data_IF_593083266490
#
_entry.id   IF_593083266490
#
_cell.length_a   1.000
_cell.length_b   1.000
_cell.length_c   1.000
_cell.angle_alpha   90.00
_cell.angle_beta   90.00
_cell.angle_gamma   90.00
#
_symmetry.space_group_name_H-M   'P 1'
#
loop_
_entity.id
_entity.type
_entity.pdbx_description
1 polymer ?
#
# COMPACT_ATOMS: atom_id res chain seq x y z
N UNK A 1 18.02 -16.19 -8.91
CA UNK A 1 18.35 -14.60 -9.49
C UNK A 1 19.62 -14.28 -8.62
N UNK A 2 19.86 -13.93 -7.38
CA UNK A 2 20.75 -13.69 -6.25
C UNK A 2 22.07 -14.26 -5.66
N UNK A 3 22.64 -15.10 -6.96
CA UNK A 3 23.94 -15.75 -7.01
C UNK A 3 24.70 -14.88 -7.72
N UNK A 4 24.16 -13.92 -8.57
CA UNK A 4 24.98 -13.08 -9.35
C UNK A 4 25.49 -12.00 -8.67
N UNK A 5 26.56 -11.94 -8.24
CA UNK A 5 27.21 -10.46 -7.79
C UNK A 5 26.49 -9.44 -8.99
N UNK A 6 25.88 -8.54 -8.56
CA UNK A 6 25.23 -7.80 -8.80
C UNK A 6 24.06 -6.67 -8.31
N UNK A 7 23.82 -5.59 -8.27
CA UNK A 7 23.08 -4.39 -7.84
C UNK A 7 22.41 -4.87 -6.78
N UNK A 8 21.09 -6.30 -7.55
CA UNK A 8 20.11 -6.73 -6.93
C UNK A 8 20.85 -7.44 -5.73
N UNK A 9 21.56 -8.34 -5.25
CA UNK A 9 22.47 -8.61 -4.77
C UNK A 9 23.02 -7.73 -3.27
N UNK A 10 23.00 -6.63 -3.58
CA UNK A 10 23.61 -5.25 -2.82
C UNK A 10 22.52 -4.83 -2.45
N UNK A 11 21.26 -4.53 -3.15
CA UNK A 11 19.99 -4.01 -2.49
C UNK A 11 19.68 -5.41 -1.02
N UNK A 12 19.32 -6.40 -1.95
CA UNK A 12 19.17 -7.30 -0.72
C UNK A 12 19.98 -7.52 0.31
N UNK A 13 21.38 -7.61 0.60
CA UNK A 13 22.41 -7.83 1.45
C UNK A 13 21.70 -6.24 2.46
N UNK A 14 22.04 -5.19 1.71
CA UNK A 14 21.16 -4.12 2.62
C UNK A 14 20.47 -4.10 3.33
N UNK A 15 19.22 -4.43 2.97
CA UNK A 15 18.06 -4.67 3.56
C UNK A 15 18.05 -5.68 4.59
N UNK A 16 19.16 -6.98 4.71
CA UNK A 16 19.23 -8.04 5.74
C UNK A 16 20.37 -7.43 6.49
N UNK A 17 20.94 -6.84 6.35
CA UNK A 17 21.62 -6.33 7.14
C UNK A 17 21.21 -5.48 7.98
N UNK A 18 20.11 -4.20 7.55
CA UNK A 18 19.45 -2.84 8.18
C UNK A 18 18.68 -3.90 9.22
N UNK A 19 17.80 -4.86 8.71
CA UNK A 19 16.94 -5.98 9.39
C UNK A 19 17.55 -6.59 10.79
N UNK A 20 18.85 -7.15 10.41
CA UNK A 20 19.35 -7.48 11.39
C UNK A 20 20.01 -7.03 12.61
N UNK A 21 20.78 -5.87 11.90
CA UNK A 21 20.99 -4.68 13.05
C UNK A 21 19.88 -4.37 13.98
N UNK A 22 18.39 -4.03 13.56
CA UNK A 22 17.84 -3.64 14.29
C UNK A 22 17.16 -4.90 15.14
N UNK A 23 16.89 -6.27 15.12
CA UNK A 23 16.23 -7.56 15.60
C UNK A 23 17.39 -7.82 16.66
N UNK A 24 19.34 -7.71 15.94
CA UNK A 24 19.77 -8.04 17.33
C UNK A 24 20.45 -6.77 17.85
N UNK A 25 20.29 -6.03 17.85
CA UNK A 25 20.73 -4.68 18.25
C UNK A 25 22.25 -4.23 18.10
N UNK A 26 22.84 -5.19 17.26
CA UNK A 26 24.32 -4.58 16.53
C UNK A 26 24.68 -3.60 16.11
N UNK A 27 24.46 -2.48 16.18
CA UNK A 27 24.78 -1.23 15.49
C UNK A 27 26.46 -1.93 14.33
N UNK A 28 27.19 -2.40 14.41
CA UNK A 28 28.10 -2.02 13.28
C UNK A 28 27.73 -2.55 11.85
N UNK A 29 26.30 -3.44 12.04
CA UNK A 29 25.71 -3.84 10.69
C UNK A 29 25.12 -2.72 10.20
N UNK A 30 25.00 -1.70 11.02
CA UNK A 30 24.61 -0.76 10.08
C UNK A 30 25.10 -0.10 9.21
N UNK A 31 26.50 -0.14 9.69
CA UNK A 31 27.86 0.78 8.45
C UNK A 31 27.55 -0.31 7.25
N UNK A 32 28.00 -1.85 7.30
CA UNK A 32 27.74 -2.81 6.34
C UNK A 32 26.54 -2.41 5.64
N UNK A 33 25.35 -2.37 6.15
CA UNK A 33 24.03 -2.03 5.57
C UNK A 33 24.18 -0.60 4.46
N UNK A 34 24.95 0.35 5.12
CA UNK A 34 25.01 1.38 4.39
C UNK A 34 26.37 1.05 3.33
N UNK A 35 26.77 0.74 3.28
CA UNK A 35 28.22 0.09 2.07
C UNK A 35 27.54 -0.62 1.44
N UNK A 36 26.50 -1.96 1.30
CA UNK A 36 26.12 -2.82 0.50
C UNK A 36 24.67 -1.48 -0.31
N UNK A 37 24.42 -0.74 0.54
CA UNK A 37 23.43 0.52 -0.07
C UNK A 37 23.98 1.04 -1.56
N UNK A 38 25.84 1.69 -0.78
CA UNK A 38 26.38 2.65 -1.46
C UNK A 38 26.39 1.56 -3.25
N UNK A 39 27.06 0.33 -2.78
CA UNK A 39 27.31 -0.48 -4.32
C UNK A 39 26.24 -0.43 -4.65
N UNK A 40 25.12 -0.93 -4.32
CA UNK A 40 23.90 -1.54 -5.14
C UNK A 40 23.40 0.26 -6.09
N UNK A 41 23.42 1.28 -5.87
CA UNK A 41 23.35 2.30 -6.26
C UNK A 41 24.56 2.62 -7.28
N UNK A 42 25.43 2.63 -7.16
CA UNK A 42 26.75 2.50 -7.85
C UNK A 42 26.87 1.70 -8.98
N UNK A 43 26.78 -0.07 -8.83
CA UNK A 43 26.10 -1.03 -9.97
C UNK A 43 24.86 -0.88 -10.58
N UNK A 44 23.85 0.13 -9.93
CA UNK A 44 22.19 -0.15 -10.47
C UNK A 44 22.63 1.44 -11.94
N UNK A 45 23.56 2.23 -11.10
CA UNK A 45 23.67 3.71 -12.10
C UNK A 45 24.69 2.70 -13.55
N UNK A 46 25.48 1.69 -13.15
CA UNK A 46 25.84 1.49 -14.52
C UNK A 46 25.49 0.54 -15.26
N UNK A 47 24.32 -0.51 -14.31
CA UNK A 47 23.00 -0.95 -15.12
C UNK A 47 22.09 -0.29 -15.83
N UNK A 48 21.61 0.81 -16.05
CA UNK A 48 21.01 2.10 -16.40
C UNK A 48 21.70 2.22 -17.63
N UNK A 49 22.40 2.36 -17.70
CA UNK A 49 23.19 3.26 -18.59
C UNK A 49 23.65 1.95 -20.14
N UNK A 50 23.89 0.77 -19.60
CA UNK A 50 23.75 -0.29 -20.77
C UNK A 50 22.11 -0.60 -20.86
N UNK A 51 22.38 -0.47 -22.29
CA UNK A 51 21.17 -0.93 -22.86
C UNK A 51 20.34 -2.20 -23.04
N UNK A 52 21.52 -3.12 -22.79
CA UNK A 52 20.80 -4.45 -22.77
C UNK A 52 20.53 -4.74 -21.12
N UNK A 53 21.65 -4.12 -20.03
CA UNK A 53 21.05 -4.48 -18.71
C UNK A 53 19.80 -3.75 -18.36
N UNK A 54 19.74 -2.17 -19.00
CA UNK A 54 18.98 -1.77 -18.62
C UNK A 54 17.18 -2.29 -18.11
N UNK A 55 17.04 -3.17 -19.45
CA UNK A 55 15.96 -4.01 -19.81
C UNK A 55 15.60 -5.53 -19.07
N UNK A 56 17.06 -5.92 -18.52
CA UNK A 56 16.84 -6.86 -17.77
C UNK A 56 16.30 -6.98 -15.99
N UNK A 57 15.73 -8.24 -16.32
CA UNK A 57 14.77 -8.23 -14.38
C UNK A 57 15.49 -7.93 -13.52
N UNK A 58 16.61 -8.33 -13.45
CA UNK A 58 17.38 -8.04 -12.34
C UNK A 58 17.43 -6.22 -11.79
N UNK A 59 17.30 -5.75 -12.90
CA UNK A 59 17.44 -4.00 -12.63
C UNK A 59 16.47 -3.30 -12.72
N UNK A 60 15.11 -4.21 -12.59
CA UNK A 60 13.86 -3.57 -12.32
C UNK A 60 13.55 -3.90 -11.29
N UNK A 61 14.05 -5.21 -10.27
CA UNK A 61 13.88 -5.96 -9.27
C UNK A 61 14.83 -5.21 -7.98
N UNK A 62 16.24 -4.16 -8.70
CA UNK A 62 16.55 -3.59 -7.66
C UNK A 62 16.11 -2.21 -7.45
N UNK A 63 15.61 -1.63 -8.50
CA UNK A 63 14.97 -0.56 -8.15
C UNK A 63 13.55 -0.88 -7.38
N UNK A 64 12.92 -1.69 -7.67
CA UNK A 64 11.98 -2.79 -6.72
C UNK A 64 12.17 -2.32 -5.67
N UNK A 65 12.92 -3.39 -4.98
CA UNK A 65 13.66 -4.01 -3.56
C UNK A 65 14.07 -2.07 -3.04
N UNK A 66 14.98 -1.40 -3.70
CA UNK A 66 15.05 0.04 -3.62
C UNK A 66 13.46 0.78 -2.56
N UNK A 67 12.83 0.76 -3.85
CA UNK A 67 11.73 1.17 -3.46
C UNK A 67 11.18 0.42 -1.92
N UNK A 68 10.84 -0.41 -2.19
CA UNK A 68 10.28 -1.25 -0.51
C UNK A 68 11.31 -1.30 0.34
N UNK A 69 12.92 -0.91 0.16
CA UNK A 69 13.67 -0.93 1.67
C UNK A 69 13.15 0.89 2.19
N UNK A 70 13.31 1.85 1.04
CA UNK A 70 12.67 2.91 1.72
C UNK A 70 11.60 3.20 2.72
N UNK A 71 10.45 2.03 2.06
CA UNK A 71 9.10 2.51 2.51
C UNK A 71 9.10 1.74 3.90
N UNK A 72 9.74 0.37 4.16
CA UNK A 72 9.97 -0.23 5.35
C UNK A 72 10.98 -0.13 6.48
N UNK A 73 12.23 0.44 6.04
CA UNK A 73 13.47 0.83 6.72
C UNK A 73 13.67 2.62 7.09
N UNK A 74 13.20 3.40 6.08
CA UNK A 74 13.31 4.98 5.56
C UNK A 74 13.25 5.56 6.98
N UNK A 75 14.10 7.00 6.78
CA UNK A 75 14.01 7.77 8.16
C UNK A 75 12.78 8.69 8.42
N UNK A 76 12.27 9.02 9.78
CA UNK A 76 10.89 10.13 9.52
C UNK A 76 11.74 11.61 8.52
N UNK A 77 13.26 11.68 8.90
CA UNK A 77 13.10 13.03 8.42
C UNK A 77 13.56 13.27 6.88
N UNK A 78 14.09 12.21 6.05
CA UNK A 78 14.04 12.10 4.28
C UNK A 78 12.75 12.26 3.96
N UNK A 79 12.43 13.74 4.31
CA UNK A 79 11.10 14.19 3.68
C UNK A 79 10.89 13.98 1.86
N UNK A 80 12.06 13.43 1.36
CA UNK A 80 12.19 13.66 -0.05
C UNK A 80 12.75 11.83 0.05
N UNK A 81 12.56 11.18 0.24
CA UNK A 81 12.32 9.96 -0.15
C UNK A 81 12.76 9.68 -1.91
N UNK A 82 13.27 9.54 -2.77
CA UNK A 82 13.24 8.91 -4.23
C UNK A 82 12.39 7.77 -4.26
N UNK A 83 11.86 8.58 -5.63
CA UNK A 83 10.13 7.89 -6.02
C UNK A 83 10.95 6.84 -6.66
N UNK A 84 11.56 5.69 -6.24
CA UNK A 84 12.10 4.51 -7.31
C UNK A 84 10.86 4.09 -8.17
N UNK A 85 9.23 4.66 -7.52
CA UNK A 85 8.46 3.92 -8.66
C UNK A 85 8.05 4.80 -9.84
N UNK A 86 8.41 5.68 -10.01
CA UNK A 86 8.83 6.63 -11.13
C UNK A 86 9.46 6.17 -12.31
N UNK A 87 11.17 5.83 -11.87
CA UNK A 87 11.86 4.61 -12.78
C UNK A 87 11.66 3.49 -12.98
N UNK A 88 10.61 2.83 -12.12
CA UNK A 88 10.34 1.77 -12.42
C UNK A 88 9.54 1.87 -13.42
N UNK A 89 8.36 2.48 -13.49
CA UNK A 89 7.56 2.70 -14.40
C UNK A 89 7.83 3.03 -15.52
N UNK A 90 9.01 3.86 -16.10
CA UNK A 90 9.35 4.40 -17.28
C UNK A 90 10.28 3.12 -17.76
N UNK A 91 11.11 1.94 -16.53
CA UNK A 91 11.33 0.72 -17.33
C UNK A 91 10.35 -0.10 -17.88
N UNK A 92 9.36 -0.24 -17.13
CA UNK A 92 8.13 -1.04 -17.45
C UNK A 92 7.53 -0.62 -18.58
N UNK A 93 7.37 0.24 -19.07
CA UNK A 93 6.68 0.75 -20.29
C UNK A 93 7.60 0.51 -21.39
N UNK A 94 8.79 0.84 -21.18
CA UNK A 94 10.18 0.47 -22.18
C UNK A 94 9.97 -0.87 -22.31
N UNK A 95 9.78 -2.06 -21.53
CA UNK A 95 9.81 -3.33 -21.62
C UNK A 95 8.69 -3.62 -22.69
N UNK A 96 7.44 -3.40 -22.13
CA UNK A 96 6.14 -3.63 -23.13
C UNK A 96 6.45 -2.68 -24.65
N UNK A 97 7.20 -1.61 -24.71
CA UNK A 97 7.01 -1.46 -25.83
C UNK A 97 7.79 -2.36 -27.09
N UNK A 98 8.99 -2.79 -26.49
CA UNK A 98 10.12 -4.37 -27.02
C UNK A 98 9.60 -5.87 -27.30
N UNK A 99 8.71 -5.99 -26.26
CA UNK A 99 8.41 -7.30 -26.30
C UNK A 99 7.11 -7.82 -26.75
N UNK A 100 7.42 -8.82 -27.60
CA UNK A 100 6.36 -9.29 -29.18
C UNK A 100 5.41 -10.23 -27.48
N UNK A 101 4.93 -10.06 -27.01
CA UNK A 101 3.53 -10.69 -25.88
C UNK A 101 4.08 -11.83 -25.07
N UNK A 102 5.74 -12.47 -24.92
CA UNK A 102 5.68 -13.57 -24.03
C UNK A 102 6.41 -12.49 -22.54
N UNK A 103 5.49 -12.62 -21.61
CA UNK A 103 6.32 -12.12 -20.29
C UNK A 103 6.98 -13.64 -20.09
N UNK A 104 7.61 -13.17 -18.76
CA UNK A 104 8.46 -14.23 -17.70
C UNK A 104 8.08 -14.25 -16.37
N UNK A 105 7.88 -15.13 -15.69
CA UNK A 105 7.24 -15.18 -14.61
C UNK A 105 7.81 -15.03 -13.80
N UNK A 106 8.95 -14.12 -13.65
CA UNK A 106 9.60 -12.49 -13.01
C UNK A 106 9.04 -11.69 -13.50
N UNK A 107 9.00 -11.25 -14.86
CA UNK A 107 8.63 -10.40 -14.57
C UNK A 107 7.55 -10.06 -15.07
N UNK A 108 6.15 -10.96 -15.09
CA UNK A 108 4.72 -11.02 -14.02
C UNK A 108 4.83 -10.50 -12.13
N UNK A 109 5.80 -11.07 -11.75
CA UNK A 109 5.82 -10.71 -10.58
C UNK A 109 6.22 -9.56 -10.12
N UNK A 110 7.31 -9.16 -11.20
CA UNK A 110 8.04 -7.81 -10.79
C UNK A 110 6.67 -6.54 -11.05
N UNK A 111 5.77 -7.19 -12.32
CA UNK A 111 4.53 -5.99 -12.75
C UNK A 111 3.47 -6.22 -11.74
N UNK A 112 3.71 -6.99 -10.93
CA UNK A 112 2.67 -7.28 -10.00
C UNK A 112 2.57 -6.52 -8.63
N UNK A 113 3.85 -6.63 -8.52
CA UNK A 113 4.87 -5.92 -7.24
C UNK A 113 4.78 -4.18 -7.55
N UNK A 114 5.06 -4.16 -8.44
CA UNK A 114 4.97 -2.71 -9.28
C UNK A 114 3.48 -2.07 -8.94
N UNK A 115 2.57 -3.02 -9.69
CA UNK A 115 1.20 -2.70 -9.43
C UNK A 115 0.68 -2.63 -7.97
N UNK A 116 0.88 -3.37 -7.29
CA UNK A 116 0.47 -3.18 -5.70
C UNK A 116 1.49 -1.98 -5.16
N UNK A 117 2.72 -1.69 -5.36
CA UNK A 117 3.13 -0.31 -4.59
C UNK A 117 2.65 0.77 -5.22
N UNK A 118 2.51 1.00 -6.43
CA UNK A 118 2.22 1.98 -7.16
C UNK A 118 0.52 2.82 -6.72
N UNK A 119 -0.45 1.68 -6.57
CA UNK A 119 -2.02 1.81 -6.52
C UNK A 119 -2.03 1.93 -4.93
N UNK A 120 -1.16 1.76 -3.71
CA UNK A 120 -1.27 1.79 -2.36
C UNK A 120 -0.44 2.86 -2.14
N UNK A 121 0.67 3.98 -3.20
CA UNK A 121 0.84 5.04 -2.98
C UNK A 121 0.13 6.05 -3.44
N UNK A 122 -0.83 5.49 -4.42
CA UNK A 122 -1.75 6.62 -4.90
C UNK A 122 -2.78 6.84 -4.04
N UNK A 123 -2.93 6.00 -2.82
CA UNK A 123 -4.13 5.93 -1.76
C UNK A 123 -3.28 7.36 -0.90
N UNK A 124 -2.06 6.67 -0.63
CA UNK A 124 -1.45 8.10 0.24
C UNK A 124 -1.15 9.28 -0.34
N UNK A 125 -1.01 9.35 -1.60
CA UNK A 125 -0.86 10.43 -1.82
C UNK A 125 -2.15 11.50 -2.01
N UNK A 126 -3.30 10.46 -2.13
CA UNK A 126 -4.26 11.26 -2.58
C UNK A 126 -4.79 11.15 -3.90
N UNK A 127 -3.63 10.73 -4.77
CA UNK A 127 -4.03 11.19 -6.27
C UNK A 127 -4.25 9.59 -7.42
N UNK A 128 -4.18 9.79 -8.64
CA UNK A 128 -3.85 8.61 -9.69
C UNK A 128 -3.17 7.87 -9.32
N UNK A 129 -2.93 6.71 -9.65
CA UNK A 129 -1.36 5.99 -9.48
C UNK A 129 -0.90 6.56 -11.04
N UNK A 130 0.52 5.72 -10.75
CA UNK A 130 1.45 6.39 -11.98
C UNK A 130 1.51 5.32 -13.45
N UNK A 131 0.58 4.45 -13.19
CA UNK A 131 0.64 3.35 -14.38
C UNK A 131 -1.00 2.83 -14.25
N UNK A 132 -1.51 2.53 -15.61
CA UNK A 132 -2.90 2.18 -15.58
C UNK A 132 -2.82 0.63 -15.60
N UNK A 133 -3.56 0.47 -13.87
CA UNK A 133 -3.84 -1.38 -13.37
C UNK A 133 -5.17 -2.27 -14.03
N UNK A 134 -5.34 -3.14 -14.94
CA UNK A 134 -6.52 -3.45 -15.38
C UNK A 134 -6.35 -4.81 -15.24
N UNK A 135 -6.85 -5.73 -15.98
CA UNK A 135 -7.19 -6.98 -16.21
C UNK A 135 -5.34 -8.03 -16.08
N UNK A 136 -4.09 -7.10 -16.38
CA UNK A 136 -3.01 -7.31 -16.21
C UNK A 136 -2.38 -7.82 -14.70
N UNK A 137 -3.23 -7.03 -13.68
CA UNK A 137 -2.46 -7.22 -12.26
C UNK A 137 -3.62 -8.48 -11.86
N UNK A 138 -3.15 -9.49 -11.69
CA UNK A 138 -3.83 -10.54 -11.56
C UNK A 138 -3.84 -11.34 -10.46
N UNK A 139 -2.55 -10.97 -9.62
CA UNK A 139 -2.02 -12.13 -8.12
C UNK A 139 -1.32 -10.52 -7.70
N UNK A 140 -1.03 -10.69 -6.39
CA UNK A 140 -0.21 -9.84 -5.54
C UNK A 140 1.04 -10.74 -5.44
N UNK A 141 2.37 -10.15 -5.93
CA UNK A 141 3.88 -11.13 -5.79
C UNK A 141 3.70 -12.41 -6.46
N UNK A 142 2.75 -12.33 -7.78
CA UNK A 142 3.04 -13.48 -8.40
C UNK A 142 1.61 -14.82 -7.61
N UNK A 143 1.12 -14.14 -6.37
CA UNK A 143 0.60 -15.11 -5.53
C UNK A 143 -0.60 -15.69 -6.23
N UNK A 144 -1.09 -16.37 -6.82
CA UNK A 144 -2.63 -17.30 -6.75
C UNK A 144 -3.42 -17.22 -6.01
N UNK A 145 -3.09 -17.44 -4.88
CA UNK A 145 -3.79 -17.21 -3.57
C UNK A 145 -4.37 -15.58 -3.15
N UNK A 146 -3.43 -15.12 -3.85
CA UNK A 146 -3.80 -12.90 -3.79
C UNK A 146 -4.70 -12.73 -4.77
N UNK A 147 -5.40 -13.20 -5.51
CA UNK A 147 -5.85 -12.91 -6.56
C UNK A 147 -7.53 -12.21 -6.39
N UNK A 148 -7.82 -12.37 -5.40
CA UNK A 148 -9.01 -11.47 -4.85
C UNK A 148 -8.74 -10.18 -4.15
N UNK A 149 -7.30 -10.21 -3.95
CA UNK A 149 -6.86 -9.28 -3.23
C UNK A 149 -6.81 -8.15 -4.13
N UNK A 150 -5.76 -8.98 -5.65
CA UNK A 150 -5.86 -7.76 -6.68
C UNK A 150 -6.47 -7.33 -7.60
N UNK A 151 -7.83 -8.11 -7.68
CA UNK A 151 -9.23 -7.80 -7.95
C UNK A 151 -9.48 -6.82 -6.99
N UNK A 152 -9.46 -6.66 -5.69
CA UNK A 152 -10.06 -5.37 -5.17
C UNK A 152 -9.29 -3.96 -5.23
N UNK A 153 -7.77 -4.37 -5.53
CA UNK A 153 -6.84 -3.55 -5.74
C UNK A 153 -7.00 -2.75 -6.83
N UNK A 154 -7.25 -3.63 -8.25
CA UNK A 154 -7.86 -2.66 -9.21
C UNK A 154 -8.78 -1.70 -9.07
N UNK A 155 -9.63 -2.24 -8.46
CA UNK A 155 -11.19 -1.33 -8.03
C UNK A 155 -10.39 -0.31 -7.25
N UNK A 156 -9.36 0.34 -5.94
CA UNK A 156 -9.10 0.82 -5.37
C UNK A 156 -8.24 1.75 -6.59
N UNK A 157 -7.08 1.36 -6.93
CA UNK A 157 -7.28 1.89 -8.54
C UNK A 157 -7.61 2.76 -9.55
N UNK A 158 -9.32 2.53 -9.61
CA UNK A 158 -10.01 3.36 -9.94
C UNK A 158 -10.60 4.19 -9.38
N UNK A 159 -10.93 3.86 -8.31
CA UNK A 159 -11.29 4.68 -7.10
C UNK A 159 -10.12 6.23 -6.75
N UNK A 160 -9.15 5.60 -6.62
CA UNK A 160 -7.54 6.95 -6.97
C UNK A 160 -7.54 7.27 -8.14
N UNK A 161 -8.39 6.86 -9.09
CA UNK A 161 -8.16 8.03 -10.32
C UNK A 161 -9.58 8.69 -10.32
N UNK A 162 -10.45 7.98 -10.14
CA UNK A 162 -11.33 8.76 -9.61
C UNK A 162 -11.89 10.23 -8.64
N UNK A 163 -10.78 10.03 -7.58
CA UNK A 163 -10.79 11.30 -6.41
C UNK A 163 -10.36 12.33 -7.33
N UNK A 164 -9.50 12.78 -8.09
CA UNK A 164 -8.86 13.71 -8.66
C UNK A 164 -10.06 14.51 -9.41
N UNK A 165 -11.08 13.89 -10.07
CA UNK A 165 -12.37 14.05 -10.53
C UNK A 165 -13.55 14.94 -9.52
N UNK A 166 -13.73 13.71 -8.53
CA UNK A 166 -14.63 14.11 -7.80
C UNK A 166 -14.53 15.62 -6.70
N UNK A 167 -12.81 15.69 -6.60
CA UNK A 167 -12.14 16.86 -5.69
C UNK A 167 -12.37 18.08 -7.04
N UNK A 168 -11.75 17.61 -8.35
CA UNK A 168 -12.33 19.15 -9.07
C UNK A 168 -13.93 19.56 -9.21
N UNK A 169 -14.84 18.35 -9.18
CA UNK A 169 -16.44 19.01 -9.12
C UNK A 169 -17.01 19.82 -7.92
N UNK A 170 -16.56 19.22 -6.54
CA UNK A 170 -16.65 20.08 -5.50
C UNK A 170 -16.47 21.28 -5.59
N UNK A 171 -14.73 20.93 -5.89
CA UNK A 171 -14.39 22.45 -6.07
C UNK A 171 -15.03 23.91 -6.73
N UNK A 172 -15.50 22.94 -8.55
CA UNK A 172 -16.34 24.11 -9.10
C UNK A 172 -17.78 24.24 -8.95
N UNK A 173 -18.29 22.80 -8.18
CA UNK A 173 -20.12 23.55 -7.43
C UNK A 173 -19.93 23.94 -6.59
N UNK A 174 -19.21 23.55 -5.57
CA UNK A 174 -19.15 24.25 -3.92
C UNK A 174 -20.38 23.43 -3.10
N UNK A 175 -20.49 22.42 -3.94
CA UNK A 175 -21.48 21.22 -2.67
C UNK A 175 -20.58 19.66 -2.65
N UNK A 176 -20.48 19.27 -1.40
CA UNK A 176 -20.16 18.26 -1.19
C UNK A 176 -20.61 16.82 -2.30
N UNK A 177 -21.81 17.02 -2.37
CA UNK A 177 -22.25 15.78 -3.34
C UNK A 177 -22.02 15.86 -4.67
N UNK A 178 -21.40 14.93 -5.49
CA UNK A 178 -21.38 14.65 -6.74
C UNK A 178 -22.80 14.58 -7.54
N UNK A 179 -22.85 14.83 -8.86
CA UNK A 179 -23.57 14.51 -9.60
C UNK A 179 -23.44 13.58 -11.35
N UNK A 180 -24.33 13.65 -11.70
CA UNK A 180 -24.85 12.79 -12.85
C UNK A 180 -23.61 12.09 -13.25
N UNK A 181 -22.70 12.06 -14.36
CA UNK A 181 -21.90 10.18 -13.86
C UNK A 181 -20.82 10.17 -13.25
N UNK A 182 -20.71 11.30 -12.29
CA UNK A 182 -19.58 11.40 -11.81
C UNK A 182 -20.61 10.53 -10.21
N UNK A 183 -21.57 10.62 -9.71
CA UNK A 183 -22.17 9.89 -9.02
C UNK A 183 -22.40 8.67 -9.51
N UNK A 184 -22.73 8.57 -10.70
CA UNK A 184 -22.95 7.29 -11.01
C UNK A 184 -21.64 6.06 -11.18
N UNK A 185 -20.34 6.87 -11.33
CA UNK A 185 -19.39 6.12 -11.48
C UNK A 185 -18.94 5.44 -10.02
N UNK A 186 -19.30 6.61 -8.74
CA UNK A 186 -18.99 5.99 -7.69
C UNK A 186 -20.20 4.68 -6.93
N UNK A 187 -21.35 4.88 -7.66
CA UNK A 187 -22.57 3.56 -7.41
C UNK A 187 -21.94 2.36 -8.20
N UNK A 188 -21.30 2.61 -9.90
CA UNK A 188 -20.42 1.21 -10.27
C UNK A 188 -19.44 1.04 -9.19
N UNK A 189 -18.63 1.53 -8.59
CA UNK A 189 -17.43 0.82 -7.76
C UNK A 189 -17.68 0.22 -7.00
N UNK A 190 -18.90 1.03 -5.79
CA UNK A 190 -19.93 0.35 -5.14
C UNK A 190 -20.36 -1.16 -5.51
N UNK A 191 -20.88 -1.19 -6.46
CA UNK A 191 -21.45 -2.41 -7.01
C UNK A 191 -20.70 -3.48 -7.07
N UNK A 192 -19.50 -2.81 -7.73
CA UNK A 192 -18.40 -4.15 -7.95
C UNK A 192 -17.59 -4.70 -6.64
N UNK A 193 -17.92 -3.76 -5.92
CA UNK A 193 -17.13 -4.38 -4.68
C UNK A 193 -18.15 -5.17 -3.71
N UNK A 194 -19.48 -4.74 -3.46
CA UNK A 194 -20.54 -5.85 -3.03
C UNK A 194 -20.83 -7.31 -3.85
N UNK A 195 -20.45 -6.91 -5.49
CA UNK A 195 -20.86 -8.53 -5.95
C UNK A 195 -19.30 -9.16 -6.17
N UNK A 196 -18.05 -8.82 -5.47
CA UNK A 196 -17.43 -9.32 -5.47
C UNK A 196 -17.83 -10.23 -3.80
N UNK A 197 -18.42 -11.18 -4.16
CA UNK A 197 -19.08 -12.56 -3.82
C UNK A 197 -17.35 -13.21 -3.29
N UNK A 198 -16.56 -12.90 -2.40
CA UNK A 198 -15.20 -14.13 -2.14
C UNK A 198 -16.22 -15.33 -2.47
N UNK A 199 -15.89 -16.35 -3.81
CA UNK A 199 -16.72 -17.47 -3.62
C UNK A 199 -16.20 -18.28 -2.19
N UNK A 200 -17.08 -18.06 -1.31
CA UNK A 200 -17.67 -19.22 -0.34
C UNK A 200 -17.31 -20.44 -0.62
N UNK A 201 -18.19 -20.58 -1.89
CA UNK A 201 -18.67 -21.78 -2.50
C UNK A 201 -17.67 -22.77 -3.14
N UNK A 202 -16.69 -21.62 -3.65
CA UNK A 202 -15.22 -22.30 -3.98
C UNK A 202 -14.51 -21.81 -2.89
N UNK A 203 -14.47 -22.38 -1.49
CA UNK A 203 -13.65 -23.10 -0.60
C UNK A 203 -13.24 -24.08 -0.74
N UNK A 204 -11.70 -23.65 -1.46
CA UNK A 204 -10.91 -24.93 -1.30
C UNK A 204 -10.56 -25.21 -0.13
N UNK A 205 -10.93 -26.54 0.66
CA UNK A 205 -11.01 -27.29 1.80
C UNK A 205 -9.54 -26.62 2.40
N UNK A 206 -8.40 -26.28 0.99
CA UNK A 206 -6.84 -26.74 1.67
C UNK A 206 -6.77 -24.94 2.07
N UNK A 207 -7.74 -23.78 1.44
CA UNK A 207 -7.44 -22.29 1.10
C UNK A 207 -7.08 -22.40 2.88
N UNK A 208 -5.57 -21.45 3.16
CA UNK A 208 -5.64 -20.98 5.01
C UNK A 208 -6.60 -19.99 5.09
N UNK A 209 -7.63 -20.51 6.16
CA UNK A 209 -8.79 -18.85 6.19
C UNK A 209 -7.96 -17.77 6.99
N UNK A 210 -6.94 -17.40 7.17
CA UNK A 210 -5.98 -16.00 7.12
C UNK A 210 -6.05 -15.83 5.54
N UNK A 211 -6.06 -15.92 4.29
CA UNK A 211 -6.40 -15.53 3.64
C UNK A 211 -7.71 -14.96 3.34
N UNK A 212 -9.05 -15.38 3.26
CA UNK A 212 -9.88 -15.62 3.02
C UNK A 212 -10.59 -13.52 4.16
N UNK A 213 -10.10 -13.98 4.87
CA UNK A 213 -10.05 -12.74 6.13
C UNK A 213 -9.75 -11.46 5.62
N UNK A 214 -8.15 -11.68 4.98
CA UNK A 214 -7.60 -10.73 4.30
C UNK A 214 -8.07 -10.01 3.57
N UNK A 215 -8.76 -11.16 2.64
CA UNK A 215 -9.35 -10.43 1.46
C UNK A 215 -10.86 -9.59 1.95
N UNK A 216 -11.09 -10.16 2.71
CA UNK A 216 -12.55 -9.25 3.56
C UNK A 216 -12.07 -8.02 3.92
N UNK A 217 -11.00 -7.70 4.54
CA UNK A 217 -10.39 -6.63 5.70
C UNK A 217 -9.82 -5.95 4.30
N UNK A 218 -9.42 -5.86 3.15
CA UNK A 218 -8.89 -5.14 2.15
C UNK A 218 -10.58 -4.89 0.93
N UNK A 219 -11.38 -5.58 1.17
CA UNK A 219 -12.93 -5.28 0.65
C UNK A 219 -13.43 -4.20 1.54
N UNK A 220 -13.43 -4.13 2.61
CA UNK A 220 -13.92 -3.53 3.73
C UNK A 220 -13.17 -1.95 4.07
N UNK A 221 -11.68 -2.16 3.59
CA UNK A 221 -11.33 -0.70 3.29
C UNK A 221 -10.90 -0.32 2.09
N UNK A 222 -11.54 -0.68 1.19
CA UNK A 222 -11.48 -0.58 -0.17
C UNK A 222 -13.27 0.51 -0.21
N UNK A 223 -14.23 0.12 0.64
CA UNK A 223 -15.71 0.79 0.83
C UNK A 223 -15.23 1.90 1.86
N UNK A 224 -14.54 2.11 2.55
CA UNK A 224 -14.36 2.87 2.93
C UNK A 224 -13.41 4.46 2.56
N UNK A 225 -12.42 3.76 1.85
CA UNK A 225 -11.80 4.56 0.68
C UNK A 225 -12.88 5.10 -0.34
N UNK A 226 -13.67 4.33 -0.86
CA UNK A 226 -14.68 4.85 -1.46
C UNK A 226 -15.48 6.09 -1.07
N UNK A 227 -16.11 5.78 0.03
CA UNK A 227 -16.96 6.76 0.54
C UNK A 227 -16.46 7.85 1.24
N UNK A 228 -15.41 7.66 1.32
CA UNK A 228 -14.39 9.17 1.82
C UNK A 228 -14.66 9.45 0.02
N UNK A 229 -13.92 8.87 -0.60
CA UNK A 229 -14.25 9.66 -2.22
C UNK A 229 -15.34 10.18 -3.31
N UNK A 230 -16.18 9.12 -2.97
CA UNK A 230 -17.06 9.37 -3.71
C UNK A 230 -18.39 10.16 -2.63
N UNK A 231 -18.77 9.89 -1.69
CA UNK A 231 -20.02 10.35 -0.67
C UNK A 231 -19.19 11.21 0.24
N UNK A 232 -18.30 11.83 0.40
CA UNK A 232 -17.31 12.70 1.25
C UNK A 232 -18.08 12.45 2.56
N UNK A 233 -18.05 10.91 2.56
CA UNK A 233 -18.50 10.04 4.18
C UNK A 233 -17.26 9.59 4.95
N UNK A 234 -17.62 9.75 6.17
CA UNK A 234 -16.26 9.15 7.36
C UNK A 234 -17.21 8.83 8.66
N UNK A 235 -16.35 8.46 9.27
CA UNK A 235 -16.93 8.40 10.94
C UNK A 235 -17.79 9.69 11.31
N UNK A 236 -18.56 10.03 12.08
CA UNK A 236 -19.53 8.74 12.32
C UNK A 236 -20.33 8.11 11.53
N UNK A 237 -20.56 8.58 10.26
CA UNK A 237 -21.79 7.97 9.29
C UNK A 237 -21.84 6.27 9.33
N UNK A 238 -23.17 5.81 9.90
CA UNK A 238 -23.31 4.71 10.09
C UNK A 238 -22.41 2.84 9.45
N UNK A 239 -22.80 3.82 7.92
CA UNK A 239 -22.00 2.69 6.89
C UNK A 239 -20.43 2.79 6.80
N UNK A 240 -19.80 3.87 7.43
CA UNK A 240 -18.43 3.52 7.48
C UNK A 240 -18.21 3.09 8.58
N UNK A 241 -19.01 3.14 9.67
CA UNK A 241 -18.65 2.70 11.04
C UNK A 241 -18.85 1.09 10.89
N UNK A 242 -19.87 0.64 9.95
CA UNK A 242 -20.11 -0.41 10.15
C UNK A 242 -19.14 -1.24 9.11
N UNK A 243 -18.33 -0.79 8.35
CA UNK A 243 -17.03 -1.20 7.58
C UNK A 243 -15.44 -1.32 8.06
N UNK A 244 -15.63 -0.36 9.04
CA UNK A 244 -14.21 0.02 9.87
C UNK A 244 -14.65 -1.61 10.96
N UNK A 245 -15.87 -1.78 11.59
CA UNK A 245 -16.03 -2.88 12.54
C UNK A 245 -15.82 -4.27 11.92
N UNK A 246 -16.49 -4.51 10.72
CA UNK A 246 -16.02 -5.73 9.84
C UNK A 246 -14.30 -5.61 9.36
N UNK A 247 -13.71 -4.29 9.03
CA UNK A 247 -12.04 -4.57 8.50
C UNK A 247 -12.07 -4.90 9.99
N UNK A 248 -11.68 -4.68 11.11
CA UNK A 248 -11.09 -4.65 11.98
C UNK A 248 -11.46 -6.20 12.41
N UNK A 249 -12.24 -6.64 12.70
CA UNK A 249 -12.44 -7.84 13.25
C UNK A 249 -12.24 -9.18 12.25
N UNK A 250 -12.15 -8.81 10.73
CA UNK A 250 -11.58 -10.17 9.86
C UNK A 250 -9.99 -9.84 10.19
N UNK A 251 -9.07 -8.80 10.39
CA UNK A 251 -7.92 -7.92 11.13
C UNK A 251 -7.85 -9.24 12.12
N UNK A 252 -8.29 -9.49 12.80
CA UNK A 252 -8.43 -9.27 14.49
C UNK A 252 -7.77 -11.28 14.51
N UNK A 253 -8.95 -12.18 13.48
CA UNK A 253 -8.95 -13.06 13.19
C UNK A 253 -7.81 -13.96 12.40
N UNK A 254 -6.88 -13.45 12.37
CA UNK A 254 -5.74 -13.41 11.58
C UNK A 254 -4.31 -13.62 12.62
N UNK A 255 -3.76 -14.66 12.64
CA UNK A 255 -2.71 -14.43 13.70
C UNK A 255 -1.69 -14.21 13.27
N UNK A 256 -0.83 -13.45 14.68
CA UNK A 256 0.43 -12.28 14.36
C UNK A 256 1.64 -12.52 13.24
N UNK A 257 1.79 -13.78 13.37
CA UNK A 257 2.85 -14.54 12.96
C UNK A 257 2.52 -14.97 11.90
N UNK A 258 1.39 -15.22 11.42
CA UNK A 258 0.83 -15.31 9.65
C UNK A 258 1.38 -14.67 8.93
N UNK A 259 2.23 -15.02 7.84
CA UNK A 259 2.52 -14.22 6.57
C UNK A 259 2.05 -13.19 5.63
N UNK A 260 0.69 -13.41 5.97
CA UNK A 260 -0.13 -11.93 5.15
C UNK A 260 -0.19 -10.78 6.21
N UNK A 261 0.34 -10.97 7.34
CA UNK A 261 -0.03 -10.06 8.03
C UNK A 261 1.24 -8.50 7.65
N UNK A 262 2.07 -8.70 6.96
CA UNK A 262 2.60 -7.62 5.88
C UNK A 262 1.42 -6.88 5.18
N UNK A 263 0.42 -7.74 4.47
CA UNK A 263 -0.22 -7.01 3.57
C UNK A 263 -1.62 -6.09 4.35
N UNK A 264 -1.54 -6.31 5.70
CA UNK A 264 -2.89 -5.52 6.97
C UNK A 264 -2.10 -4.52 7.15
N UNK A 265 -1.48 -3.63 6.60
CA UNK A 265 -0.77 -2.38 7.08
C UNK A 265 -1.90 -1.30 6.57
N UNK A 266 -2.01 -1.70 5.19
CA UNK A 266 -3.81 -0.76 4.34
C UNK A 266 -4.96 -0.51 5.10
N UNK A 267 -5.39 -2.03 5.15
CA UNK A 267 -6.66 -2.10 5.62
C UNK A 267 -6.89 -1.65 7.03
N UNK A 268 -5.25 -2.18 7.92
CA UNK A 268 -5.45 -1.69 9.07
C UNK A 268 -5.14 0.15 9.41
N UNK A 269 -4.71 0.67 8.97
CA UNK A 269 -4.73 2.35 8.58
C UNK A 269 -5.97 3.02 8.27
N UNK A 270 -6.63 2.39 7.01
CA UNK A 270 -7.39 2.66 6.43
C UNK A 270 -9.16 2.67 7.59
N UNK A 271 -9.20 1.56 8.26
CA UNK A 271 -10.28 1.50 9.35
C UNK A 271 -9.73 2.20 10.59
N UNK A 272 -8.32 1.94 10.84
CA UNK A 272 -7.89 2.39 11.90
C UNK A 272 -8.22 4.41 12.11
N UNK A 273 -7.90 5.04 11.21
CA UNK A 273 -7.84 6.45 10.89
C UNK A 273 -9.28 6.96 11.12
N UNK A 274 -10.58 5.48 10.87
CA UNK A 274 -11.86 6.64 11.26
C UNK A 274 -12.68 5.27 12.28
N UNK A 275 -11.26 4.87 13.25
CA UNK A 275 -11.85 4.29 14.89
C UNK A 275 -12.24 5.48 15.53
N UNK A 276 -13.53 5.14 16.51
CA UNK A 276 -14.17 6.40 17.23
C UNK A 276 -14.00 6.25 18.35
N UNK A 277 -14.43 4.28 19.06
CA UNK A 277 -14.66 4.98 20.42
C UNK A 277 -12.82 4.02 20.72
N UNK A 278 -12.90 3.86 22.09
CA UNK A 278 -11.69 3.51 22.89
C UNK A 278 -10.95 2.20 22.72
N UNK A 279 -12.40 1.47 22.44
CA UNK A 279 -11.60 -0.23 22.51
C UNK A 279 -11.32 -0.24 20.58
N UNK A 280 -11.91 0.45 19.82
CA UNK A 280 -11.03 0.57 18.68
C UNK A 280 -9.94 0.84 18.21
N UNK A 281 -9.82 2.09 19.20
CA UNK A 281 -8.06 2.63 19.22
C UNK A 281 -7.15 1.93 19.52
N UNK A 282 -7.75 1.08 20.49
CA UNK A 282 -6.89 0.16 21.58
C UNK A 282 -6.22 -0.97 20.55
N UNK A 283 -7.36 -1.58 19.79
CA UNK A 283 -7.18 -2.80 18.92
C UNK A 283 -5.97 -2.16 18.16
N UNK A 284 -6.64 -1.21 17.22
CA UNK A 284 -5.40 -0.82 16.43
C UNK A 284 -4.07 -0.66 16.88
N UNK A 285 -3.79 0.08 18.00
CA UNK A 285 -2.24 0.27 18.48
C UNK A 285 -1.91 -1.31 18.84
N UNK A 286 -2.90 -1.69 19.35
CA UNK A 286 -2.24 -3.62 19.95
C UNK A 286 -1.68 -3.94 18.76
N UNK A 287 -2.29 -3.56 17.57
CA UNK A 287 -2.32 -4.60 16.71
C UNK A 287 -1.05 -4.39 15.61
N UNK A 288 -0.66 -3.22 15.99
CA UNK A 288 0.18 -2.62 15.22
C UNK A 288 1.92 -2.68 15.91
N UNK A 289 1.43 -2.59 16.84
CA UNK A 289 2.73 -2.98 18.00
C UNK A 289 2.72 -4.66 18.10
N UNK A 290 1.91 -5.83 18.07
CA UNK A 290 2.29 -7.02 17.78
C UNK A 290 3.03 -7.20 16.39
N UNK A 291 2.29 -6.90 15.63
CA UNK A 291 3.32 -6.54 14.00
C UNK A 291 4.74 -6.28 14.06
N UNK A 292 4.84 -4.84 14.92
CA UNK A 292 6.21 -4.85 14.91
C UNK A 292 6.78 -5.50 15.86
N UNK A 293 6.55 -5.92 17.16
CA UNK A 293 7.33 -7.04 17.93
C UNK A 293 8.06 -8.12 16.81
N UNK A 294 6.83 -8.60 16.32
CA UNK A 294 7.03 -9.67 15.65
C UNK A 294 7.83 -9.68 14.25
N UNK A 295 7.95 -8.40 13.08
CA UNK A 295 8.74 -8.35 12.62
C UNK A 295 9.93 -7.05 11.89
N UNK A 296 9.38 -6.51 12.90
CA UNK A 296 10.67 -5.53 13.47
C UNK A 296 10.74 -4.46 12.29
N UNK A 297 9.51 -3.94 11.65
CA UNK A 297 9.79 -3.13 10.67
C UNK A 297 9.50 -1.68 11.33
N UNK A 298 10.27 -0.77 10.81
CA UNK A 298 10.05 1.02 11.66
C UNK A 298 8.71 1.53 11.22
N UNK A 299 8.27 0.85 9.76
CA UNK A 299 7.05 1.49 9.03
C UNK A 299 6.02 1.31 9.99
N UNK A 300 5.95 0.18 10.60
CA UNK A 300 4.80 0.15 11.59
C UNK A 300 4.74 1.00 12.46
N UNK A 301 5.57 1.72 13.21
CA UNK A 301 5.56 2.68 14.28
C UNK A 301 5.48 3.51 13.60
N UNK A 302 5.69 4.14 12.38
CA UNK A 302 5.39 5.87 11.90
C UNK A 302 3.95 5.41 11.82
N UNK A 303 3.16 4.38 10.68
CA UNK A 303 1.98 4.23 10.59
C UNK A 303 1.11 4.50 11.68
N UNK A 304 1.19 3.58 12.83
CA UNK A 304 1.02 3.90 14.31
C UNK A 304 0.38 5.06 14.41
N UNK A 305 1.98 5.86 14.65
CA UNK A 305 1.83 7.57 15.08
C UNK A 305 1.03 8.41 13.77
N UNK A 306 1.16 8.26 12.34
CA UNK A 306 0.40 9.18 11.72
C UNK A 306 -1.27 8.63 12.11
N UNK A 307 -1.67 7.38 11.98
CA UNK A 307 -3.14 7.44 12.94
C UNK A 307 -3.70 7.80 14.34
N UNK A 308 -2.41 7.97 15.41
CA UNK A 308 -2.64 8.71 16.46
C UNK A 308 -2.67 10.08 16.03
N UNK A 309 -1.96 10.78 15.32
CA UNK A 309 -2.47 12.22 15.13
C UNK A 309 -3.44 12.45 14.45
N UNK A 310 -4.09 11.53 12.97
CA UNK A 310 -5.01 11.56 12.80
C UNK A 310 -5.87 11.87 13.96
N UNK A 311 -6.54 10.34 14.80
CA UNK A 311 -7.27 10.29 16.04
C UNK A 311 -7.05 12.05 16.94
N UNK A 312 -5.97 12.49 17.31
CA UNK A 312 -5.88 13.69 18.10
C UNK A 312 -6.44 14.78 17.04
N UNK A 313 -6.17 15.00 15.94
CA UNK A 313 -6.92 16.19 15.17
C UNK A 313 -8.25 16.08 15.41
N UNK A 314 -8.74 14.53 14.79
CA UNK A 314 -10.22 14.57 15.20
C UNK A 314 -10.87 15.19 16.00
N UNK A 315 -10.14 14.69 17.24
CA UNK A 315 -10.69 14.48 18.75
C UNK A 315 -10.71 16.53 18.87
N UNK A 316 -9.77 16.88 18.25
CA UNK A 316 -9.82 18.72 18.83
C UNK A 316 -10.80 19.30 17.78
N UNK A 317 -11.32 18.67 16.43
CA UNK A 317 -12.08 18.98 15.72
C UNK A 317 -13.83 18.78 15.68
N UNK A 318 -13.83 17.69 16.65
CA UNK A 318 -15.10 17.52 16.95
C UNK A 318 -15.75 19.00 17.74
N UNK A 319 -14.83 19.40 18.14
CA UNK A 319 -15.67 20.76 18.78
C UNK A 319 -15.78 21.78 17.88
N UNK A 320 -15.58 21.67 16.75
CA UNK A 320 -15.41 22.49 15.32
C UNK A 320 -16.12 22.00 14.22
N UNK A 321 -16.83 21.14 13.91
CA UNK A 321 -17.75 20.82 13.10
C UNK A 321 -16.78 19.88 11.50
N UNK A 322 -16.27 20.47 11.25
CA UNK A 322 -15.31 19.97 9.94
C UNK A 322 -14.68 18.25 10.12
N UNK A 323 -15.30 17.75 8.50
CA UNK A 323 -14.35 16.37 8.85
C UNK A 323 -13.10 16.68 7.89
N UNK A 324 -12.14 15.90 8.97
CA UNK A 324 -10.59 15.87 8.41
C UNK A 324 -10.40 14.14 7.55
N UNK A 325 -9.55 15.37 6.56
CA UNK A 325 -9.04 13.72 5.63
C UNK A 325 -7.98 13.21 6.21
N UNK A 326 -7.60 12.08 6.45
CA UNK A 326 -6.23 11.50 7.47
C UNK A 326 -4.89 12.02 6.28
N UNK A 327 -5.44 11.89 5.39
CA UNK A 327 -4.28 11.73 4.08
C UNK A 327 -3.20 13.12 4.55
N UNK A 328 -4.13 14.24 4.39
CA UNK A 328 -4.53 16.11 4.78
C UNK A 328 -3.96 16.18 6.25
N UNK A 329 -4.39 15.15 7.41
CA UNK A 329 -3.73 16.06 8.37
C UNK A 329 -2.05 15.40 8.24
N UNK A 330 -1.95 14.35 7.70
CA UNK A 330 -0.92 13.35 8.02
C UNK A 330 0.89 14.18 7.45
N UNK A 331 0.04 14.60 5.81
CA UNK A 331 0.74 15.52 4.80
C UNK A 331 1.11 16.78 5.26
N UNK A 332 0.19 17.75 6.29
CA UNK A 332 0.29 18.63 6.93
C UNK A 332 1.25 18.49 8.03
N UNK A 333 0.86 17.73 9.00
CA UNK A 333 1.91 17.22 10.50
C UNK A 333 3.36 16.68 9.90
N UNK A 334 3.29 16.06 9.13
CA UNK A 334 4.99 15.18 8.73
C UNK A 334 5.43 15.37 7.18
N UNK A 335 4.89 16.14 6.40
CA UNK A 335 5.62 16.73 5.21
C UNK A 335 5.80 15.38 4.68
N UNK A 336 5.19 14.04 4.76
CA UNK A 336 5.42 13.10 3.56
C UNK A 336 4.71 12.21 3.66
N UNK A 337 4.36 11.14 2.61
CA UNK A 337 3.41 9.75 2.52
C UNK A 337 3.00 8.71 3.45
N UNK A 338 2.22 8.31 3.65
CA UNK A 338 1.96 7.08 4.80
C UNK A 338 2.84 5.91 4.26
N UNK A 339 3.32 5.00 4.43
CA UNK A 339 3.85 3.63 4.03
C UNK A 339 2.84 2.78 4.16
N UNK A 340 2.32 2.83 3.31
CA UNK A 340 0.88 1.74 2.68
C UNK A 340 1.70 0.38 2.79
N UNK A 341 2.76 0.00 2.09
CA UNK A 341 3.02 -0.75 1.29
C UNK A 341 4.63 -1.04 1.43
#
# INVERSE_FOLDING_TARGET
>A
MTYTRGALQSTVLSMAATHFALVSGDTTLRFEAYKHQHEAIRLLQEAIQDPYLADADPTLATVMMMQISARLFGDEEEAHAVNHLIGAKAMIARRRARSNNTTSSSADFLNSLFAYHDILSSVSRGSSPLDIHGSDFTAIEGSLRMKNIAKIMQVVARISKFHEVAKAERLCSGQSELQGDNFNMGAELQQILLNMIVDLDEVNPFEPQDVNFTVEAYRHAAFIYLYRVWLDMGSPNPTTVKHVQECLAFIEQVPVDSPLVSSHVWPLFTAGCEAMDATQRQFVRERFLAMYESRKFPSLKRVLRDIEDVWAAKDAEVMGGLKLDCIQVILRRRGREVDLA
#
